data_IF_722408550112
#
_entry.id   IF_722408550112
#
_cell.length_a   1.000
_cell.length_b   1.000
_cell.length_c   1.000
_cell.angle_alpha   90.00
_cell.angle_beta   90.00
_cell.angle_gamma   90.00
#
_symmetry.space_group_name_H-M   'P 1'
#
loop_
_entity.id
_entity.type
_entity.pdbx_description
1 polymer ?
#
# COMPACT_ATOMS: atom_id res chain seq x y z
N UNK A 1 8.37 -13.87 -10.48
CA UNK A 1 7.66 -12.64 -9.95
C UNK A 1 7.13 -12.60 -8.88
N UNK A 2 7.38 -11.91 -8.02
CA UNK A 2 6.61 -11.29 -6.86
C UNK A 2 6.04 -10.00 -6.47
N UNK A 3 4.96 -10.13 -5.93
CA UNK A 3 3.95 -8.62 -5.23
C UNK A 3 4.45 -8.25 -4.42
N UNK A 4 5.03 -6.93 -4.23
CA UNK A 4 4.75 -6.31 -2.65
C UNK A 4 4.01 -5.44 -2.12
N UNK A 5 3.25 -5.56 -1.53
CA UNK A 5 1.86 -5.10 -1.24
C UNK A 5 2.11 -4.83 0.16
N UNK A 6 1.23 -3.32 0.49
CA UNK A 6 2.04 -2.61 2.04
C UNK A 6 0.72 -1.60 2.07
N UNK A 7 0.20 -2.39 3.34
CA UNK A 7 -1.33 -2.08 3.96
C UNK A 7 -0.61 -0.21 4.95
N UNK A 8 -1.07 0.62 4.38
CA UNK A 8 -0.99 1.83 5.12
C UNK A 8 -2.61 2.26 6.15
N UNK A 9 -2.25 2.86 7.12
CA UNK A 9 -2.98 3.42 8.14
C UNK A 9 -4.36 4.52 7.32
N UNK A 10 -3.68 5.05 6.78
CA UNK A 10 -4.07 6.82 6.37
C UNK A 10 -3.24 6.52 5.06
N UNK A 11 -3.41 7.80 3.69
CA UNK A 11 -3.20 7.96 2.19
C UNK A 11 -2.23 8.88 2.99
N UNK A 12 -2.12 9.74 3.69
CA UNK A 12 -1.26 10.94 4.31
C UNK A 12 0.12 10.46 4.57
N UNK A 13 0.09 9.07 5.39
CA UNK A 13 1.55 8.52 5.10
C UNK A 13 1.98 8.02 3.87
N UNK A 14 2.03 8.56 2.88
CA UNK A 14 2.33 8.08 1.74
C UNK A 14 3.49 9.18 1.62
N UNK A 15 3.05 10.53 1.82
CA UNK A 15 3.74 11.98 1.13
C UNK A 15 4.56 11.85 2.39
N UNK A 16 4.71 11.26 3.83
CA UNK A 16 5.86 11.21 5.14
C UNK A 16 6.73 9.83 4.41
N UNK A 17 6.24 8.88 3.71
CA UNK A 17 7.21 7.88 3.38
C UNK A 17 7.75 8.18 2.30
N UNK A 18 7.41 9.02 1.21
CA UNK A 18 8.04 9.54 0.30
C UNK A 18 9.00 11.00 0.66
N UNK A 19 9.04 11.41 1.70
CA UNK A 19 9.54 12.40 2.39
C UNK A 19 11.26 12.12 3.45
N UNK A 20 10.82 10.77 3.16
CA UNK A 20 11.84 10.09 4.28
C UNK A 20 13.28 9.92 3.17
N UNK A 21 14.55 9.95 3.70
CA UNK A 21 15.40 10.02 2.78
C UNK A 21 15.58 8.56 3.21
N UNK A 22 15.68 8.16 4.13
CA UNK A 22 16.32 6.44 4.00
C UNK A 22 15.59 5.53 3.09
N UNK A 23 14.16 5.98 2.52
CA UNK A 23 13.34 5.49 2.32
C UNK A 23 13.86 5.14 0.20
N UNK A 24 14.40 6.54 0.38
CA UNK A 24 14.98 7.17 -1.02
C UNK A 24 16.26 6.38 -1.55
N UNK A 25 17.38 5.67 -0.18
CA UNK A 25 18.13 5.20 -0.50
C UNK A 25 17.76 3.40 -0.43
N UNK A 26 16.75 3.31 0.41
CA UNK A 26 16.55 1.76 0.30
C UNK A 26 15.79 1.49 -0.84
N UNK A 27 15.04 2.27 -2.14
CA UNK A 27 14.72 2.04 -3.27
C UNK A 27 15.71 2.35 -4.09
N UNK A 28 16.64 2.81 -4.44
CA UNK A 28 17.43 3.47 -5.29
C UNK A 28 17.45 2.55 -6.46
N UNK A 29 17.74 1.13 -6.00
CA UNK A 29 18.12 0.29 -7.29
C UNK A 29 16.40 -0.61 -7.62
N UNK A 30 15.62 0.01 -7.46
CA UNK A 30 14.44 -0.86 -7.46
C UNK A 30 14.25 -1.10 -8.65
N UNK A 31 14.52 -0.42 -9.96
CA UNK A 31 14.15 -0.67 -11.24
C UNK A 31 14.86 -2.26 -11.85
N UNK A 32 15.90 -2.66 -11.09
CA UNK A 32 16.37 -3.66 -11.44
C UNK A 32 16.14 -4.82 -10.96
N UNK A 33 15.07 -4.57 -9.97
CA UNK A 33 14.35 -6.13 -9.17
C UNK A 33 13.03 -5.91 -9.48
N UNK A 34 12.44 -4.69 -9.79
CA UNK A 34 10.89 -4.68 -9.85
C UNK A 34 10.94 -3.97 -10.83
N UNK A 35 9.72 -4.61 -11.77
CA UNK A 35 9.04 -3.94 -13.04
C UNK A 35 8.16 -2.35 -12.35
N UNK A 36 8.42 -1.21 -12.14
CA UNK A 36 7.35 -0.43 -12.00
C UNK A 36 6.56 0.14 -12.73
N UNK A 37 6.72 -0.23 -14.08
CA UNK A 37 5.41 -0.22 -14.86
C UNK A 37 4.25 -0.17 -14.65
N UNK A 38 4.46 -1.99 -14.15
CA UNK A 38 3.72 -2.96 -13.61
C UNK A 38 3.12 -2.20 -12.31
N UNK A 39 3.31 -1.64 -11.97
CA UNK A 39 2.80 -1.48 -10.52
C UNK A 39 1.54 -0.71 -9.92
N UNK A 40 0.81 -1.76 -8.92
CA UNK A 40 -0.56 -1.82 -9.21
C UNK A 40 -1.18 -1.19 -7.80
N UNK A 41 -1.18 0.32 -7.73
CA UNK A 41 -1.36 0.74 -6.43
C UNK A 41 -3.01 0.39 -6.14
N UNK A 42 -3.45 -0.53 -4.95
CA UNK A 42 -4.62 -0.46 -4.38
C UNK A 42 -5.05 0.21 -3.83
N UNK A 43 -5.63 1.31 -3.50
CA UNK A 43 -6.24 1.95 -2.34
C UNK A 43 -7.53 0.66 -2.05
N UNK A 44 -8.12 0.76 -0.52
CA UNK A 44 -8.79 -0.15 0.10
C UNK A 44 -9.17 0.77 1.36
N UNK A 45 -10.20 0.46 2.01
CA UNK A 45 -10.84 1.18 3.32
C UNK A 45 -11.36 -0.18 4.00
N UNK A 46 -10.48 -0.28 5.19
CA UNK A 46 -10.65 -1.21 6.14
C UNK A 46 -11.18 -0.64 7.05
N UNK A 47 -13.10 -0.47 7.55
CA UNK A 47 -13.65 -0.15 8.42
C UNK A 47 -13.46 -1.58 9.61
N UNK A 48 -13.27 -0.95 10.86
CA UNK A 48 -13.48 -1.65 12.06
C UNK A 48 -14.93 -1.65 12.82
N UNK A 49 -15.28 -2.34 13.10
CA UNK A 49 -16.80 -2.20 13.66
C UNK A 49 -16.61 -3.65 15.25
N UNK A 50 -17.63 -3.13 15.78
CA UNK A 50 -17.94 -4.25 17.10
C UNK A 50 -19.13 -5.37 16.34
N UNK A 51 -18.85 -6.45 16.57
CA UNK A 51 -20.23 -7.74 15.73
C UNK A 51 -19.79 -8.39 17.12
N UNK A 52 -21.14 -8.45 17.92
CA UNK A 52 -21.27 -9.80 19.16
C UNK A 52 -20.56 -9.02 20.15
N UNK A 53 -19.62 -8.26 20.29
CA UNK A 53 -18.84 -7.86 21.18
C UNK A 53 -17.10 -8.24 20.92
N UNK A 54 -16.93 -8.55 19.51
CA UNK A 54 -15.88 -8.78 19.13
C UNK A 54 -15.79 -7.54 18.13
N UNK A 55 -14.14 -7.19 17.59
CA UNK A 55 -13.85 -6.36 16.95
C UNK A 55 -13.81 -7.41 15.51
N UNK A 56 -14.50 -6.36 14.77
CA UNK A 56 -14.32 -7.04 13.65
C UNK A 56 -13.83 -6.35 12.15
N UNK A 57 -13.15 -6.77 11.75
CA UNK A 57 -12.46 -5.65 10.34
C UNK A 57 -12.67 -6.81 9.00
N UNK A 58 -13.26 -5.45 7.94
CA UNK A 58 -13.68 -5.60 7.08
C UNK A 58 -13.46 -4.84 6.21
N UNK A 59 -12.09 -5.48 5.46
CA UNK A 59 -11.42 -5.18 3.75
C UNK A 59 -12.52 -4.66 2.99
N UNK A 60 -12.14 -3.52 2.21
CA UNK A 60 -12.85 -3.63 1.10
C UNK A 60 -11.74 -2.24 -0.10
N UNK A 61 -11.51 -3.52 -1.17
CA UNK A 61 -10.41 -2.67 -1.87
C UNK A 61 -11.31 -2.26 -3.36
N UNK A 62 -10.87 -1.62 -3.90
CA UNK A 62 -10.60 -1.59 -5.53
C UNK A 62 -9.87 -1.28 -6.41
N UNK A 63 -9.26 -2.05 -7.21
CA UNK A 63 -8.25 -2.04 -7.81
C UNK A 63 -8.20 -1.19 -9.02
N UNK A 64 -7.10 -0.50 -9.36
CA UNK A 64 -6.80 0.32 -10.27
C UNK A 64 -5.93 0.06 -10.96
N UNK A 65 -5.71 -0.09 -11.97
CA UNK A 65 -4.94 -0.22 -13.10
C UNK A 65 -4.61 0.97 -14.00
N UNK A 66 -3.26 1.69 -14.04
CA UNK A 66 -3.24 2.86 -15.04
C UNK A 66 -2.24 1.67 -16.31
N UNK A 67 -2.93 2.04 -17.62
CA UNK A 67 -2.22 1.21 -18.41
C UNK A 67 -0.94 2.48 -19.08
#
# INVERSE_FOLDING_TARGET
>A
DCVIEYTLPSVDLIDVILGDPDWAETRADQRDWVDVDKALLTFGFCTKYVDQGKVVERAQSRRWSTT
#
